data_IF_956706273772
#
_entry.id   IF_956706273772
#
_cell.length_a   1.000
_cell.length_b   1.000
_cell.length_c   1.000
_cell.angle_alpha   90.00
_cell.angle_beta   90.00
_cell.angle_gamma   90.00
#
_symmetry.space_group_name_H-M   'P 1'
#
loop_
_entity.id
_entity.type
_entity.pdbx_description
1 polymer ?
#
# COMPACT_ATOMS: atom_id res chain seq x y z
N UNK A 1 -37.52 11.36 12.80
CA UNK A 1 -36.70 12.37 12.06
C UNK A 1 -37.57 11.19 10.57
N UNK A 2 -37.26 12.44 9.49
CA UNK A 2 -38.19 11.49 8.22
C UNK A 2 -36.66 11.15 7.20
N UNK A 3 -36.46 9.99 6.87
CA UNK A 3 -35.59 9.35 6.06
C UNK A 3 -35.78 9.03 5.12
N UNK A 4 -34.78 9.95 3.79
CA UNK A 4 -35.18 10.10 2.47
C UNK A 4 -34.27 8.97 1.85
N UNK A 5 -34.78 7.91 0.92
CA UNK A 5 -34.21 6.90 -0.18
C UNK A 5 -33.45 7.86 -1.34
N UNK A 6 -32.42 8.10 -1.67
CA UNK A 6 -32.17 8.74 -2.78
C UNK A 6 -31.81 7.63 -4.19
N UNK A 7 -32.63 6.51 -3.85
CA UNK A 7 -32.52 5.29 -4.80
C UNK A 7 -31.20 4.95 -5.67
N UNK A 8 -29.72 5.97 -5.51
CA UNK A 8 -28.58 5.61 -6.07
C UNK A 8 -27.70 5.26 -4.48
N UNK A 9 -26.15 4.35 -4.88
CA UNK A 9 -25.64 4.55 -4.27
C UNK A 9 -24.66 5.83 -3.65
N UNK A 10 -23.96 6.11 -2.64
CA UNK A 10 -23.23 6.77 -2.36
C UNK A 10 -22.34 7.72 -3.85
N UNK A 11 -22.39 8.64 -4.38
CA UNK A 11 -22.13 9.28 -5.11
C UNK A 11 -20.89 10.51 -5.02
N UNK A 12 -19.53 10.54 -6.01
CA UNK A 12 -18.41 11.26 -5.73
C UNK A 12 -18.72 12.24 -6.75
N UNK A 13 -18.19 13.60 -6.84
CA UNK A 13 -17.58 14.59 -7.97
C UNK A 13 -16.29 13.45 -8.74
N UNK A 14 -16.12 13.45 -10.01
CA UNK A 14 -15.19 13.46 -10.59
C UNK A 14 -14.51 13.89 -11.77
N UNK A 15 -13.37 13.84 -12.19
CA UNK A 15 -12.75 14.64 -13.69
C UNK A 15 -11.93 15.62 -13.09
N UNK A 16 -11.11 16.47 -14.25
CA UNK A 16 -10.53 17.57 -14.05
C UNK A 16 -10.16 18.72 -12.68
N UNK A 17 -11.80 19.30 -12.76
CA UNK A 17 -11.94 19.78 -11.79
C UNK A 17 -12.19 19.88 -9.89
N UNK A 18 -11.51 18.42 -10.08
CA UNK A 18 -11.76 17.73 -8.61
C UNK A 18 -10.30 18.24 -7.85
N UNK A 19 -9.27 18.11 -9.19
CA UNK A 19 -7.87 18.65 -8.96
C UNK A 19 -7.59 19.88 -8.08
N UNK A 20 -6.65 19.43 -6.67
CA UNK A 20 -6.71 20.61 -5.98
C UNK A 20 -7.59 20.70 -4.83
N UNK A 21 -8.22 20.23 -4.66
CA UNK A 21 -9.93 20.22 -3.97
C UNK A 21 -9.73 19.47 -2.77
N UNK A 22 -10.41 19.98 -1.79
CA UNK A 22 -10.21 18.45 -0.33
C UNK A 22 -11.59 18.07 0.19
N UNK A 23 -12.12 16.87 -0.26
CA UNK A 23 -13.63 16.37 0.41
C UNK A 23 -13.62 15.58 1.03
N UNK A 24 -14.63 15.32 1.59
CA UNK A 24 -15.10 14.30 2.36
C UNK A 24 -15.80 13.20 1.60
N UNK A 25 -15.91 11.96 3.13
CA UNK A 25 -16.61 11.18 2.10
C UNK A 25 -17.76 10.87 1.53
N UNK A 26 -18.72 12.21 1.60
CA UNK A 26 -20.05 12.08 1.02
C UNK A 26 -19.51 12.91 -0.59
N UNK A 27 -18.38 13.37 -0.98
CA UNK A 27 -18.25 14.22 -1.79
C UNK A 27 -17.92 15.70 -1.85
N UNK A 28 -18.68 16.55 -0.31
CA UNK A 28 -18.67 17.31 -0.16
C UNK A 28 -17.31 18.16 -0.43
N UNK A 29 -16.60 19.08 -0.67
CA UNK A 29 -15.53 20.23 -0.44
C UNK A 29 -15.77 21.19 1.06
N UNK A 30 -14.55 20.67 1.83
CA UNK A 30 -14.15 20.75 2.72
C UNK A 30 -12.73 21.97 3.01
N UNK A 31 -12.42 22.63 2.13
CA UNK A 31 -11.18 23.24 1.53
C UNK A 31 -11.58 24.71 1.36
N UNK A 32 -13.01 25.43 1.65
CA UNK A 32 -13.61 26.50 1.99
C UNK A 32 -13.48 27.19 0.62
N UNK A 33 -13.10 26.44 -0.61
CA UNK A 33 -13.07 26.89 -2.03
C UNK A 33 -14.18 27.29 -2.40
N UNK A 34 -15.50 27.10 -2.03
CA UNK A 34 -16.85 27.14 -2.81
C UNK A 34 -17.10 25.90 -3.58
N UNK A 35 -18.51 25.60 -4.42
CA UNK A 35 -18.72 24.31 -4.58
C UNK A 35 -17.43 24.19 -5.99
N UNK A 36 -17.86 22.55 -6.45
CA UNK A 36 -17.15 22.27 -7.52
C UNK A 36 -17.58 22.06 -8.75
N UNK A 37 -17.74 22.83 -10.03
CA UNK A 37 -18.02 22.31 -11.19
C UNK A 37 -17.60 21.38 -11.87
N UNK A 38 -18.31 20.34 -11.17
CA UNK A 38 -17.75 18.79 -11.84
C UNK A 38 -19.17 18.52 -12.87
N UNK A 39 -18.29 17.89 -14.13
CA UNK A 39 -20.22 17.61 -14.91
C UNK A 39 -20.15 15.82 -14.67
N UNK A 40 -19.45 15.43 -14.30
CA UNK A 40 -19.81 13.55 -13.78
C UNK A 40 -19.86 13.54 -12.47
N UNK A 41 -20.50 13.03 -11.96
CA UNK A 41 -20.60 11.93 -10.37
C UNK A 41 -20.45 10.34 -10.67
N UNK A 42 -19.54 9.42 -10.03
CA UNK A 42 -19.48 8.74 -10.15
C UNK A 42 -19.86 7.64 -8.52
N UNK A 43 -20.54 6.26 -8.81
CA UNK A 43 -20.84 5.76 -7.72
C UNK A 43 -19.29 5.12 -6.90
N UNK A 44 -19.74 5.41 -5.50
CA UNK A 44 -18.22 4.30 -4.66
C UNK A 44 -18.14 3.07 -4.94
N UNK A 45 -18.89 2.76 -4.67
CA UNK A 45 -19.23 0.98 -4.65
C UNK A 45 -19.06 0.51 -6.34
N UNK A 46 -18.06 -0.13 -6.94
CA UNK A 46 -17.96 -0.34 -8.61
C UNK A 46 -17.24 -2.08 -8.02
N UNK A 47 -18.05 -2.94 -9.14
CA UNK A 47 -17.11 -3.88 -9.09
C UNK A 47 -15.67 -3.66 -9.69
N UNK A 48 -14.75 -4.40 -9.45
CA UNK A 48 -13.17 -4.60 -9.75
C UNK A 48 -13.91 -5.10 -11.30
N UNK A 49 -12.31 -4.66 -12.20
CA UNK A 49 -12.43 -4.73 -13.39
C UNK A 49 -12.33 -6.10 -13.92
N UNK A 50 -13.51 -6.27 -14.80
CA UNK A 50 -13.16 -8.39 -15.55
C UNK A 50 -11.53 -8.39 -15.72
N UNK A 51 -11.18 -10.26 -16.00
CA UNK A 51 -10.20 -10.73 -16.10
C UNK A 51 -9.85 -10.08 -17.53
N UNK A 52 -10.70 -9.89 -18.24
CA UNK A 52 -10.10 -9.41 -20.19
C UNK A 52 -9.72 -8.12 -20.36
N UNK A 53 -10.34 -7.56 -19.32
CA UNK A 53 -9.69 -6.12 -19.48
C UNK A 53 -8.13 -6.03 -18.57
N UNK A 54 -7.57 -6.83 -17.70
CA UNK A 54 -6.74 -6.56 -17.65
C UNK A 54 -5.38 -6.06 -18.10
N UNK A 55 -4.59 -5.61 -17.75
CA UNK A 55 -3.13 -5.76 -19.03
C UNK A 55 -1.78 -6.56 -18.23
N UNK A 56 -1.20 -7.36 -19.06
CA UNK A 56 -0.45 -7.98 -18.50
C UNK A 56 1.27 -7.66 -18.52
N UNK A 57 1.36 -6.23 -19.01
CA UNK A 57 2.54 -5.63 -19.52
C UNK A 57 2.84 -5.52 -17.95
N UNK A 58 4.55 -6.04 -17.95
CA UNK A 58 4.86 -5.81 -16.54
C UNK A 58 6.33 -4.64 -16.61
N UNK A 59 6.08 -3.39 -16.02
CA UNK A 59 6.90 -2.33 -16.55
C UNK A 59 7.28 -1.45 -15.01
N UNK A 60 8.38 -1.27 -15.00
CA UNK A 60 8.88 -0.54 -13.80
C UNK A 60 8.06 0.83 -13.68
N UNK A 61 7.80 1.52 -12.83
CA UNK A 61 7.75 2.52 -12.25
C UNK A 61 8.87 3.27 -11.36
N UNK A 62 9.78 4.00 -12.24
CA UNK A 62 11.13 5.14 -11.65
C UNK A 62 10.90 5.92 -10.66
N UNK A 63 10.94 5.82 -9.28
CA UNK A 63 10.54 6.86 -8.38
C UNK A 63 11.66 7.59 -8.04
N UNK A 64 12.79 7.68 -8.98
CA UNK A 64 13.92 8.61 -8.16
C UNK A 64 14.34 8.64 -7.07
N UNK A 65 13.95 7.22 -6.10
CA UNK A 65 14.69 7.14 -4.64
C UNK A 65 15.71 6.11 -4.86
N UNK A 66 17.00 5.70 -5.00
CA UNK A 66 17.82 5.00 -4.91
C UNK A 66 17.39 3.74 -4.06
N UNK A 67 17.26 3.86 -3.09
CA UNK A 67 17.11 2.27 -2.08
C UNK A 67 15.36 1.71 -2.99
N UNK A 68 14.43 2.37 -3.49
CA UNK A 68 13.25 1.95 -3.46
C UNK A 68 13.49 1.25 -5.39
N UNK A 69 14.37 2.16 -6.44
CA UNK A 69 14.64 1.77 -7.73
C UNK A 69 15.75 0.65 -7.35
N UNK A 70 16.56 0.84 -6.79
CA UNK A 70 17.44 -0.84 -6.45
C UNK A 70 17.26 -1.58 -5.95
N UNK A 71 16.72 -1.51 -4.97
CA UNK A 71 16.00 -3.32 -3.39
C UNK A 71 14.44 -3.16 -3.72
N UNK A 72 13.69 -2.29 -4.38
CA UNK A 72 12.41 -2.93 -4.02
C UNK A 72 11.63 -1.67 -5.61
N UNK A 73 12.48 -2.22 -6.59
CA UNK A 73 11.65 -1.46 -7.54
C UNK A 73 10.38 -1.74 -7.77
N UNK A 74 9.13 -0.59 -8.02
CA UNK A 74 7.87 -0.33 -8.38
C UNK A 74 7.24 -1.25 -9.56
N UNK A 75 6.13 -1.72 -9.66
CA UNK A 75 5.14 -2.02 -10.82
C UNK A 75 4.34 -0.94 -10.59
N UNK A 76 4.41 -0.37 -12.18
CA UNK A 76 3.50 0.60 -12.86
C UNK A 76 1.74 -0.37 -13.08
N UNK A 77 1.52 0.26 -12.27
CA UNK A 77 -0.19 -0.21 -12.22
C UNK A 77 0.22 -1.18 -10.63
N UNK A 78 0.95 -1.83 -10.16
CA UNK A 78 1.20 -2.17 -9.28
C UNK A 78 0.37 -1.14 -7.67
N UNK A 79 0.45 -2.78 -6.60
CA UNK A 79 0.34 -2.35 -5.37
C UNK A 79 1.59 -1.86 -4.26
N UNK A 80 1.89 -0.96 -3.49
CA UNK A 80 2.93 -0.72 -2.98
C UNK A 80 2.06 -0.67 -1.61
N UNK A 81 2.72 -1.35 -0.80
CA UNK A 81 2.67 -1.65 0.75
C UNK A 81 3.88 -0.52 1.39
N UNK A 82 3.59 0.85 2.08
CA UNK A 82 4.72 1.23 3.21
C UNK A 82 3.86 0.87 4.44
N UNK A 83 5.05 -0.16 5.11
CA UNK A 83 4.81 -0.07 6.42
C UNK A 83 6.13 0.64 7.65
N UNK A 84 5.16 0.93 8.72
CA UNK A 84 5.79 1.71 9.65
C UNK A 84 5.32 1.68 10.91
N UNK A 85 5.81 2.15 12.16
CA UNK A 85 4.90 1.36 13.25
C UNK A 85 4.19 3.03 13.94
N UNK A 86 3.55 2.50 14.73
CA UNK A 86 2.73 3.43 15.65
C UNK A 86 1.16 3.67 15.65
N UNK A 87 0.27 3.62 16.05
CA UNK A 87 -0.46 4.48 16.12
C UNK A 87 -2.51 3.88 15.66
N UNK A 88 -2.64 3.06 16.63
CA UNK A 88 -4.55 3.00 16.97
C UNK A 88 -5.15 2.81 15.75
N UNK A 89 -5.85 1.22 16.01
CA UNK A 89 -6.68 0.78 15.01
C UNK A 89 -8.13 0.60 15.69
N UNK A 90 -9.22 1.45 15.90
CA UNK A 90 -10.40 1.38 16.59
C UNK A 90 -11.60 0.05 15.75
N UNK A 91 -11.81 -0.34 16.67
CA UNK A 91 -12.84 -1.46 17.03
C UNK A 91 -14.32 -1.20 16.33
N UNK A 92 -14.63 -1.66 15.16
CA UNK A 92 -16.18 -1.02 14.65
C UNK A 92 -17.17 -2.43 14.44
N UNK A 93 -16.53 -3.58 14.79
CA UNK A 93 -17.05 -4.93 14.10
C UNK A 93 -18.11 -5.15 15.57
N UNK A 94 -17.62 -4.53 16.95
CA UNK A 94 -19.04 -4.99 17.83
C UNK A 94 -20.31 -4.66 18.04
N UNK A 95 -20.42 -3.07 16.93
CA UNK A 95 -21.32 -2.35 16.97
C UNK A 95 -22.34 -3.51 16.16
N UNK A 96 -21.82 -4.11 15.23
CA UNK A 96 -22.66 -4.57 14.21
C UNK A 96 -23.32 -6.30 14.60
N UNK A 97 -22.93 -6.74 15.61
CA UNK A 97 -23.59 -7.76 15.94
C UNK A 97 -22.70 -8.96 15.77
N UNK A 98 -21.69 -8.81 14.90
CA UNK A 98 -21.11 -10.28 14.34
C UNK A 98 -20.46 -10.34 15.30
N UNK A 99 -19.92 -11.90 14.98
CA UNK A 99 -19.07 -12.60 15.63
C UNK A 99 -17.34 -12.43 15.40
N UNK A 100 -16.91 -11.90 16.43
CA UNK A 100 -15.06 -11.39 16.26
C UNK A 100 -14.68 -12.73 15.93
N UNK A 101 -13.85 -12.45 14.56
CA UNK A 101 -12.55 -13.81 14.05
C UNK A 101 -11.51 -13.29 14.88
N UNK A 102 -10.41 -13.61 14.34
CA UNK A 102 -8.98 -13.98 15.01
C UNK A 102 -9.12 -12.35 15.22
N UNK A 103 -7.95 -12.08 16.79
CA UNK A 103 -7.50 -11.38 17.30
C UNK A 103 -8.66 -9.98 17.49
N UNK A 104 -9.94 -10.15 16.85
CA UNK A 104 -10.71 -9.23 17.27
C UNK A 104 -11.86 -8.81 15.79
N UNK A 105 -10.78 -9.14 14.87
CA UNK A 105 -11.45 -8.86 13.37
C UNK A 105 -12.75 -8.91 13.07
N UNK A 106 -13.23 -8.29 11.88
CA UNK A 106 -14.71 -9.11 11.38
C UNK A 106 -14.42 -10.44 10.90
N UNK A 107 -15.50 -11.20 10.76
CA UNK A 107 -15.13 -12.20 9.78
C UNK A 107 -15.24 -12.10 8.25
N UNK A 108 -15.44 -10.91 8.19
CA UNK A 108 -15.32 -10.43 6.19
C UNK A 108 -14.34 -9.32 5.79
N UNK A 109 -12.78 -9.26 7.07
CA UNK A 109 -11.77 -8.55 6.71
C UNK A 109 -11.28 -8.78 5.53
N UNK A 110 -11.02 -10.35 5.17
CA UNK A 110 -10.24 -11.00 3.77
C UNK A 110 -11.19 -10.57 2.68
N UNK A 111 -12.43 -10.70 2.36
CA UNK A 111 -13.40 -10.38 1.78
C UNK A 111 -13.07 -8.66 1.15
N UNK A 112 -13.83 -8.14 2.43
CA UNK A 112 -13.46 -6.67 2.27
C UNK A 112 -12.95 -5.54 1.63
N UNK A 113 -11.34 -6.16 2.28
CA UNK A 113 -9.95 -6.26 2.04
C UNK A 113 -9.77 -6.17 -0.03
N UNK A 114 -10.05 -7.71 0.03
CA UNK A 114 -10.03 -8.23 -1.62
C UNK A 114 -11.15 -7.18 -2.64
N UNK A 115 -12.19 -6.77 -2.23
CA UNK A 115 -12.94 -5.93 -3.27
C UNK A 115 -12.51 -4.56 -3.13
N UNK A 116 -11.73 -3.83 -2.58
CA UNK A 116 -11.34 -2.96 -2.21
C UNK A 116 -9.72 -2.72 -3.48
N UNK A 117 -9.09 -3.49 -3.03
CA UNK A 117 -7.72 -4.26 -3.54
C UNK A 117 -8.15 -4.49 -4.77
N UNK A 118 -9.03 -5.12 -5.18
CA UNK A 118 -8.73 -5.70 -6.70
C UNK A 118 -9.15 -4.53 -7.81
N UNK A 119 -9.79 -3.67 -7.42
CA UNK A 119 -10.50 -2.50 -8.12
C UNK A 119 -9.41 -1.73 -8.44
N UNK A 120 -8.11 -1.85 -7.64
CA UNK A 120 -6.96 -0.98 -8.18
C UNK A 120 -5.89 -1.67 -8.85
N UNK A 121 -5.98 -1.66 -10.34
CA UNK A 121 -5.46 -2.76 -11.53
C UNK A 121 -5.23 -1.77 -12.16
N UNK A 122 -3.78 -2.79 -13.34
CA UNK A 122 -3.93 -2.07 -14.50
C UNK A 122 -4.72 -2.79 -15.59
N UNK A 123 -5.91 -1.67 -16.24
CA UNK A 123 -6.27 -2.38 -17.38
C UNK A 123 -5.49 -1.62 -18.74
N UNK A 124 -5.87 -2.02 -19.81
CA UNK A 124 -6.12 -1.77 -21.26
C UNK A 124 -6.29 -0.07 -21.38
N UNK A 125 -7.30 0.25 -20.65
CA UNK A 125 -7.65 1.76 -20.96
C UNK A 125 -6.25 2.86 -19.88
N UNK A 126 -5.69 2.17 -18.89
CA UNK A 126 -4.65 3.35 -17.77
C UNK A 126 -4.43 2.12 -16.80
N UNK A 127 -3.47 2.85 -16.34
CA UNK A 127 -2.67 1.82 -14.60
C UNK A 127 -3.30 2.65 -13.76
N UNK A 128 -3.22 2.01 -12.86
CA UNK A 128 -3.69 3.05 -11.40
C UNK A 128 -2.06 2.06 -10.54
N UNK A 129 -1.23 3.01 -9.98
CA UNK A 129 -0.09 2.71 -9.02
C UNK A 129 -0.25 3.31 -7.92
N UNK A 130 -0.85 2.46 -6.91
CA UNK A 130 -1.36 3.07 -5.73
C UNK A 130 -0.04 2.43 -4.29
N UNK A 131 0.50 3.39 -3.62
CA UNK A 131 1.35 3.48 -2.77
C UNK A 131 0.52 3.92 -1.54
N UNK A 132 0.05 2.63 -0.42
CA UNK A 132 -0.76 2.45 0.64
C UNK A 132 0.08 2.42 2.25
N UNK A 133 0.05 3.06 2.89
CA UNK A 133 0.48 3.32 4.27
C UNK A 133 -0.12 1.90 5.25
N UNK A 134 0.28 1.40 5.18
CA UNK A 134 -0.28 0.10 6.33
C UNK A 134 0.35 0.08 7.24
N UNK A 135 -0.63 -0.01 8.73
CA UNK A 135 -0.22 0.06 9.77
C UNK A 135 0.00 -1.00 10.60
N UNK A 136 1.13 -1.13 11.05
CA UNK A 136 1.39 -2.87 11.84
C UNK A 136 1.19 -2.85 13.18
N UNK A 137 -0.26 -3.22 13.75
CA UNK A 137 -0.08 -3.21 15.54
C UNK A 137 0.93 -3.87 15.86
N UNK A 138 1.80 -2.94 16.93
CA UNK A 138 2.49 -3.53 18.02
C UNK A 138 4.01 -4.20 17.36
N UNK A 139 4.08 -3.46 15.95
CA UNK A 139 5.15 -4.04 15.19
C UNK A 139 4.71 -5.80 14.68
N UNK A 140 3.77 -6.31 15.20
CA UNK A 140 3.76 -7.45 14.67
C UNK A 140 3.02 -7.98 13.15
N UNK A 141 3.58 -8.43 12.41
CA UNK A 141 3.75 -8.54 10.71
C UNK A 141 2.26 -9.69 10.67
N UNK A 142 2.57 -10.53 11.67
CA UNK A 142 1.57 -11.80 11.28
C UNK A 142 -0.18 -11.54 11.93
N UNK A 143 -0.38 -10.30 12.16
CA UNK A 143 -1.81 -9.90 12.49
C UNK A 143 -2.40 -10.02 11.18
N UNK A 144 -4.09 -10.49 11.27
CA UNK A 144 -4.73 -10.89 10.38
C UNK A 144 -4.43 -9.40 9.65
N UNK A 145 -4.71 -8.07 9.96
CA UNK A 145 -4.62 -7.25 9.01
C UNK A 145 -3.89 -6.74 7.92
N UNK A 146 -2.46 -6.99 8.51
CA UNK A 146 -1.54 -6.42 7.51
C UNK A 146 -1.12 -7.83 7.06
N UNK A 147 -0.99 -8.78 7.38
CA UNK A 147 -1.25 -10.14 6.41
C UNK A 147 -1.90 -10.67 5.62
N UNK A 148 -3.16 -9.95 5.82
CA UNK A 148 -4.11 -9.87 4.28
C UNK A 148 -3.53 -9.08 3.37
N UNK A 149 -3.34 -7.55 3.23
CA UNK A 149 -3.03 -6.66 2.52
C UNK A 149 -1.78 -6.95 2.14
N UNK A 150 -0.83 -7.66 2.59
CA UNK A 150 0.44 -8.24 1.67
C UNK A 150 -0.58 -9.27 0.90
N UNK A 151 -1.04 -10.13 0.21
CA UNK A 151 -1.21 -10.83 0.07
C UNK A 151 -1.69 -10.13 -1.71
N UNK A 152 -1.94 -8.75 -1.16
CA UNK A 152 -2.81 -8.22 -2.25
C UNK A 152 -1.16 -7.57 -3.05
N UNK A 153 -0.02 -6.94 -2.21
CA UNK A 153 1.03 -6.25 -2.79
C UNK A 153 1.91 -6.62 -3.63
N UNK A 154 2.17 -6.14 -5.39
CA UNK A 154 3.56 -6.19 -5.52
C UNK A 154 4.49 -5.89 -4.87
N UNK A 155 4.55 -5.00 -4.19
CA UNK A 155 6.03 -4.45 -3.45
C UNK A 155 5.96 -4.04 -1.96
N UNK A 156 6.48 -4.41 -0.97
CA UNK A 156 6.49 -3.93 0.42
C UNK A 156 8.10 -3.01 0.53
N UNK A 157 7.55 -1.88 1.02
CA UNK A 157 8.64 -1.25 1.61
C UNK A 157 8.38 -1.07 3.33
N UNK A 158 9.26 -1.53 4.25
CA UNK A 158 9.46 -1.64 5.15
C UNK A 158 10.38 -0.26 6.16
N UNK A 159 9.64 0.44 6.76
CA UNK A 159 10.41 1.70 7.08
C UNK A 159 10.88 1.01 9.00
N UNK A 160 12.26 1.26 9.04
CA UNK A 160 13.09 1.22 10.30
C UNK A 160 13.20 2.07 11.17
N UNK A 161 12.25 1.77 12.75
CA UNK A 161 12.76 2.57 13.72
C UNK A 161 14.32 2.78 13.92
N UNK A 162 14.94 1.88 14.09
CA UNK A 162 16.60 1.80 13.67
C UNK A 162 17.04 2.46 12.63
N UNK A 163 16.79 2.19 11.90
CA UNK A 163 17.41 3.21 10.59
C UNK A 163 17.62 4.95 10.44
N UNK A 164 16.10 5.53 10.98
CA UNK A 164 15.49 6.48 11.47
C UNK A 164 16.73 7.04 12.89
N UNK A 165 16.56 6.27 13.51
CA UNK A 165 17.22 6.85 15.08
C UNK A 165 19.00 6.79 14.59
N UNK A 166 19.59 6.55 13.69
CA UNK A 166 21.28 6.82 12.85
C UNK A 166 20.51 8.10 12.19
N UNK A 167 19.86 8.33 11.92
CA UNK A 167 19.85 9.90 11.03
C UNK A 167 19.67 9.52 9.46
N UNK A 168 19.64 7.82 8.84
CA UNK A 168 19.33 7.61 7.51
C UNK A 168 17.80 8.19 7.33
N UNK A 169 17.57 8.33 5.78
CA UNK A 169 16.51 8.82 5.16
C UNK A 169 17.01 8.49 3.71
N UNK A 170 15.77 8.21 2.72
CA UNK A 170 14.28 7.57 3.80
C UNK A 170 14.79 6.03 4.60
N UNK A 171 13.90 5.98 6.03
CA UNK A 171 14.11 5.29 6.25
C UNK A 171 13.95 3.50 6.30
N UNK A 172 13.91 3.30 5.07
CA UNK A 172 13.80 2.11 4.23
C UNK A 172 14.70 1.21 4.73
N UNK A 173 14.31 -0.23 4.91
CA UNK A 173 14.77 -0.97 5.88
C UNK A 173 15.26 -2.43 3.96
N UNK A 174 16.90 -2.44 3.94
CA UNK A 174 17.02 -2.83 2.83
C UNK A 174 16.99 -4.73 2.19
N UNK A 175 16.90 -4.84 3.42
CA UNK A 175 16.38 -6.41 3.62
C UNK A 175 15.57 -7.40 3.70
N UNK A 176 14.34 -6.21 4.53
CA UNK A 176 12.68 -6.47 4.68
C UNK A 176 12.15 -6.15 4.02
N UNK A 177 12.51 -5.20 2.74
CA UNK A 177 11.53 -4.22 1.67
C UNK A 177 11.37 -5.78 0.71
N UNK A 178 10.54 -5.87 0.16
CA UNK A 178 10.11 -6.93 -1.25
C UNK A 178 9.99 -6.70 -2.57
N UNK A 179 10.51 -6.57 -3.95
CA UNK A 179 9.40 -6.68 -4.53
C UNK A 179 9.41 -7.90 -5.94
N UNK A 180 7.88 -8.16 -6.07
CA UNK A 180 7.78 -9.07 -7.12
C UNK A 180 8.48 -8.75 -8.71
N UNK A 181 8.73 -7.15 -8.88
CA UNK A 181 9.76 -6.98 -9.90
C UNK A 181 11.34 -7.34 -9.86
N UNK A 182 12.25 -7.38 -8.28
CA UNK A 182 13.26 -7.88 -8.46
C UNK A 182 14.00 -9.14 -9.03
N UNK A 183 13.74 -9.25 -10.24
CA UNK A 183 13.86 -10.66 -10.93
C UNK A 183 14.57 -10.38 -11.87
N UNK A 184 15.80 -10.91 -12.64
CA UNK A 184 16.83 -10.72 -13.87
C UNK A 184 16.24 -10.49 -15.01
N UNK A 185 14.76 -11.30 -15.10
CA UNK A 185 14.35 -11.06 -16.81
C UNK A 185 13.36 -10.14 -16.54
N UNK A 186 13.17 -9.11 -15.69
CA UNK A 186 12.26 -7.66 -15.56
C UNK A 186 13.22 -6.53 -15.21
N UNK A 187 14.05 -6.56 -14.68
CA UNK A 187 15.36 -5.13 -13.81
C UNK A 187 16.51 -6.01 -14.88
N UNK A 188 16.60 -6.78 -15.70
CA UNK A 188 17.95 -6.97 -16.17
C UNK A 188 18.64 -7.95 -15.43
N UNK A 189 20.08 -8.40 -15.68
CA UNK A 189 21.34 -9.01 -15.21
C UNK A 189 22.05 -7.99 -14.07
N UNK A 190 22.61 -7.22 -14.59
CA UNK A 190 23.03 -5.69 -13.82
C UNK A 190 22.70 -5.18 -12.88
N UNK A 191 21.34 -4.88 -13.03
CA UNK A 191 20.69 -4.31 -11.67
C UNK A 191 20.80 -5.73 -10.80
N UNK A 192 20.18 -6.88 -11.34
CA UNK A 192 19.91 -7.59 -10.21
C UNK A 192 20.60 -8.23 -9.47
N UNK A 193 21.96 -8.63 -10.30
CA UNK A 193 23.17 -8.43 -9.86
C UNK A 193 23.96 -7.56 -8.29
N UNK A 194 23.60 -6.24 -8.84
CA UNK A 194 24.22 -5.44 -8.15
C UNK A 194 22.92 -4.93 -6.89
N UNK A 195 21.75 -5.43 -6.93
CA UNK A 195 20.96 -5.42 -6.06
C UNK A 195 21.17 -6.39 -5.19
N UNK A 196 21.76 -7.98 -5.33
CA UNK A 196 21.82 -8.79 -4.90
C UNK A 196 23.46 -8.61 -3.89
N UNK A 197 24.26 -8.04 -4.86
CA UNK A 197 25.98 -7.64 -4.28
C UNK A 197 25.36 -6.91 -2.74
N UNK A 198 24.68 -5.72 -3.08
CA UNK A 198 24.23 -4.69 -1.60
C UNK A 198 23.31 -5.69 -0.37
N UNK A 199 22.43 -6.08 -0.82
CA UNK A 199 21.82 -6.88 -0.11
C UNK A 199 23.00 -8.03 0.87
N UNK A 200 23.59 -8.56 0.19
CA UNK A 200 24.47 -9.57 1.06
C UNK A 200 25.60 -9.03 1.78
N UNK A 201 25.87 -8.17 1.17
CA UNK A 201 27.08 -6.76 2.24
C UNK A 201 26.29 -6.43 3.17
N UNK A 202 24.81 -5.92 3.11
CA UNK A 202 24.08 -5.44 4.05
C UNK A 202 24.00 -6.82 5.15
N UNK A 203 23.43 -7.55 4.90
CA UNK A 203 22.91 -9.03 5.48
C UNK A 203 24.75 -9.23 6.29
N UNK A 204 25.74 -9.83 5.73
CA UNK A 204 27.30 -9.79 6.44
C UNK A 204 27.52 -8.86 7.72
N UNK A 205 26.78 -7.36 6.72
CA UNK A 205 27.58 -6.49 8.21
C UNK A 205 26.50 -6.28 9.61
N UNK A 206 25.15 -6.78 9.33
CA UNK A 206 24.53 -6.96 10.28
C UNK A 206 24.88 -8.68 10.93
N UNK A 207 25.24 -8.91 10.30
CA UNK A 207 25.73 -10.51 11.26
C UNK A 207 26.93 -9.68 12.20
N UNK A 208 28.38 -9.39 11.18
CA UNK A 208 29.04 -8.55 12.16
C UNK A 208 29.14 -7.67 13.54
N UNK A 209 28.32 -6.79 13.06
CA UNK A 209 27.35 -5.92 14.49
C UNK A 209 27.46 -6.78 15.63
N UNK A 210 26.22 -8.34 15.79
CA UNK A 210 26.32 -9.15 16.49
C UNK A 210 26.94 -9.71 17.16
N UNK A 211 28.15 -9.84 16.43
CA UNK A 211 29.29 -10.80 16.94
C UNK A 211 30.18 -8.99 17.62
N UNK A 212 30.06 -7.92 17.12
CA UNK A 212 31.09 -6.96 17.55
C UNK A 212 30.16 -6.69 19.06
N UNK A 213 29.31 -6.52 19.20
CA UNK A 213 28.16 -6.64 20.43
C UNK A 213 28.05 -6.97 21.23
N UNK A 214 28.60 -8.51 21.12
CA UNK A 214 29.16 -9.60 22.29
C UNK A 214 30.56 -9.39 22.15
N UNK A 215 31.45 -9.06 21.70
CA UNK A 215 32.91 -9.12 21.74
C UNK A 215 33.12 -7.61 23.13
N UNK A 216 32.55 -6.82 22.89
CA UNK A 216 32.97 -5.51 23.09
C UNK A 216 32.00 -5.05 24.93
N UNK A 217 31.91 -6.29 25.76
CA UNK A 217 31.12 -6.82 27.03
C UNK A 217 32.48 -7.47 27.29
#
# INVERSE_FOLDING_TARGET
>A
MEVIDTGDPLSVPVGGATLGRIFNILGEPIDNLGPVDSSATFPIHRSAPAFIELDTKLSIFETGIKVVDLLAPYRRGGKIGLFGGAGVGSEVSALLGRMPSAVGYQPTLSTEIGTLQERIASTRKGSITSIQAVYVPADDLTDPAPATTFAHLDATTILSRGLASKGIYPAVDPLDSISTMLQPRIVGNEHYETAQRVKETLQRYKELQDIIAIQNF
#
